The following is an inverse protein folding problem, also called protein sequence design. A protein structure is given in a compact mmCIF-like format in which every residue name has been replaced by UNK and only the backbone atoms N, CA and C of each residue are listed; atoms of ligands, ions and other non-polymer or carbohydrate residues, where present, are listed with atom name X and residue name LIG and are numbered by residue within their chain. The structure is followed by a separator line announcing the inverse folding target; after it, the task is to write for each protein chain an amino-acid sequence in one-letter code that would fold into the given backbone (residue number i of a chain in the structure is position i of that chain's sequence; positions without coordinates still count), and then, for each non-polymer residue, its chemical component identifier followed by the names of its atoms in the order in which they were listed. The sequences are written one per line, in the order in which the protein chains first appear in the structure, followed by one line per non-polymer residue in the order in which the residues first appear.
data_IF_854753815744
#
_entry.id   IF_854753815744
#
_cell.length_a   1.000
_cell.length_b   1.000
_cell.length_c   1.000
_cell.angle_alpha   90.00
_cell.angle_beta   90.00
_cell.angle_gamma   90.00
#
_symmetry.space_group_name_H-M   'P 1'
#
loop_
_entity.id
_entity.type
_entity.pdbx_description
1 polymer ?
#
# COMPACT_ATOMS: atom_id res chain seq x y z
N UNK A 1 -43.99 -14.67 28.83
CA UNK A 1 -42.47 -13.76 28.73
C UNK A 1 -41.12 -14.59 28.76
N UNK A 2 -40.94 -15.64 28.73
CA UNK A 2 -39.24 -16.64 28.57
C UNK A 2 -38.70 -16.78 27.26
N UNK A 3 -39.99 -16.48 26.64
CA UNK A 3 -39.81 -16.14 25.10
C UNK A 3 -38.32 -15.13 24.68
N UNK A 4 -39.12 -14.20 24.62
CA UNK A 4 -38.82 -12.40 24.77
C UNK A 4 -37.28 -11.90 24.87
N UNK A 5 -37.68 -12.48 26.18
CA UNK A 5 -36.12 -12.44 26.92
C UNK A 5 -34.89 -13.38 26.81
N UNK A 6 -35.08 -14.93 25.91
CA UNK A 6 -34.12 -15.00 24.99
C UNK A 6 -33.58 -14.40 23.97
N UNK A 7 -34.70 -13.78 23.06
CA UNK A 7 -34.22 -13.50 21.89
C UNK A 7 -33.53 -12.15 22.16
N UNK A 8 -34.11 -11.52 23.35
CA UNK A 8 -33.01 -10.41 23.83
C UNK A 8 -31.57 -10.54 24.17
N UNK A 9 -31.45 -11.51 24.89
CA UNK A 9 -30.23 -11.97 25.27
C UNK A 9 -29.48 -12.73 24.29
N UNK A 10 -30.11 -13.37 23.19
CA UNK A 10 -29.06 -13.60 22.13
C UNK A 10 -28.71 -12.47 20.73
N UNK A 11 -30.01 -11.24 20.87
CA UNK A 11 -29.89 -9.95 20.64
C UNK A 11 -28.31 -8.96 20.54
N UNK A 12 -28.34 -8.97 22.07
CA UNK A 12 -27.93 -8.69 22.91
C UNK A 12 -25.97 -9.34 22.23
N UNK A 13 -25.95 -10.52 22.80
CA UNK A 13 -24.69 -11.37 22.54
C UNK A 13 -24.88 -11.08 21.05
N UNK A 14 -25.81 -10.93 20.09
CA UNK A 14 -25.20 -10.86 18.69
C UNK A 14 -24.32 -9.32 18.16
N UNK A 15 -25.24 -8.61 19.24
CA UNK A 15 -24.25 -6.97 19.30
C UNK A 15 -22.93 -6.82 19.66
N UNK A 16 -22.61 -7.64 21.05
CA UNK A 16 -21.67 -7.99 22.00
C UNK A 16 -20.55 -8.98 21.66
N UNK A 17 -20.54 -9.95 20.60
CA UNK A 17 -19.66 -10.43 19.64
C UNK A 17 -19.16 -9.60 19.06
N UNK A 18 -17.79 -8.67 19.47
CA UNK A 18 -16.92 -8.13 18.07
C UNK A 18 -16.83 -8.83 17.39
N UNK A 19 -17.43 -8.47 15.95
CA UNK A 19 -16.73 -9.14 14.06
C UNK A 19 -15.61 -9.48 14.25
N UNK A 20 -14.89 -9.44 15.34
CA UNK A 20 -13.62 -9.72 15.55
C UNK A 20 -12.70 -11.04 14.68
N UNK A 21 -13.78 -12.06 13.86
CA UNK A 21 -13.21 -13.10 13.21
C UNK A 21 -12.48 -12.46 11.82
N UNK A 22 -12.92 -11.28 11.11
CA UNK A 22 -12.37 -10.73 10.02
C UNK A 22 -11.29 -10.34 9.68
N UNK A 23 -10.55 -9.87 11.00
CA UNK A 23 -9.78 -8.70 10.66
C UNK A 23 -8.58 -8.70 11.50
N UNK A 24 -8.27 -10.15 11.99
CA UNK A 24 -6.62 -11.27 12.39
C UNK A 24 -6.13 -11.87 11.60
N UNK A 25 -6.90 -11.96 10.51
CA UNK A 25 -6.57 -12.74 9.52
C UNK A 25 -4.95 -12.12 8.62
N UNK A 26 -4.35 -12.82 8.73
CA UNK A 26 -3.33 -12.48 7.56
C UNK A 26 -3.97 -11.47 5.63
N UNK A 27 -3.77 -10.89 5.42
CA UNK A 27 -4.36 -10.40 3.88
C UNK A 27 -3.36 -11.00 2.96
N UNK A 28 -2.98 -12.25 2.12
CA UNK A 28 -2.43 -13.24 1.64
C UNK A 28 -2.08 -12.51 0.32
N UNK A 29 -3.46 -11.45 -0.28
CA UNK A 29 -3.43 -10.88 -1.25
C UNK A 29 -2.13 -9.67 -1.73
N UNK A 30 -2.55 -8.77 -0.17
CA UNK A 30 -1.77 -7.93 0.10
C UNK A 30 -0.23 -7.97 0.52
N UNK A 31 -0.47 -9.02 1.28
CA UNK A 31 1.27 -9.86 1.53
C UNK A 31 2.05 -10.60 0.50
N UNK A 32 1.34 -10.83 -0.38
CA UNK A 32 2.04 -11.38 -2.01
C UNK A 32 2.08 -10.16 -3.10
N UNK A 33 1.53 -9.60 -2.64
CA UNK A 33 1.76 -7.90 -3.63
C UNK A 33 2.97 -6.88 -2.86
N UNK A 34 2.95 -7.33 -2.07
CA UNK A 34 4.08 -6.60 -1.04
C UNK A 34 5.42 -7.48 -1.11
N UNK A 35 5.50 -8.56 -1.12
CA UNK A 35 6.46 -9.31 -1.66
C UNK A 35 7.68 -9.50 -3.06
N UNK A 36 6.17 -9.47 -4.42
CA UNK A 36 6.71 -9.06 -5.36
C UNK A 36 6.95 -7.65 -5.23
N UNK A 37 6.79 -6.55 -5.04
CA UNK A 37 7.48 -5.27 -4.55
C UNK A 37 8.39 -5.10 -3.89
N UNK A 38 8.48 -5.80 -3.11
CA UNK A 38 9.97 -6.67 -2.50
C UNK A 38 11.19 -6.44 -3.02
N UNK A 39 10.73 -7.91 -3.79
CA UNK A 39 11.46 -8.42 -4.99
C UNK A 39 12.33 -7.66 -6.07
N UNK A 40 11.37 -6.91 -6.59
CA UNK A 40 11.46 -5.12 -7.77
C UNK A 40 12.54 -4.39 -6.76
N UNK A 41 12.08 -3.99 -5.64
CA UNK A 41 13.04 -3.25 -4.99
C UNK A 41 14.04 -3.60 -4.41
N UNK A 42 14.64 -4.39 -4.43
CA UNK A 42 15.83 -5.03 -4.02
C UNK A 42 16.70 -5.47 -4.72
N UNK A 43 15.92 -5.64 -5.77
CA UNK A 43 16.83 -6.19 -7.08
C UNK A 43 17.40 -4.93 -7.53
N UNK A 44 16.56 -3.38 -7.58
CA UNK A 44 16.87 -2.56 -7.80
C UNK A 44 18.02 -1.66 -7.23
N UNK A 45 17.97 -2.04 -5.71
CA UNK A 45 18.65 -1.62 -4.77
C UNK A 45 20.06 -2.18 -5.02
N UNK A 46 19.79 -3.71 -5.35
CA UNK A 46 20.95 -4.59 -5.05
C UNK A 46 22.16 -4.03 -6.59
N UNK A 47 21.27 -3.44 -7.74
CA UNK A 47 21.69 -3.33 -9.27
C UNK A 47 22.95 -1.80 -9.15
N UNK A 48 22.27 -0.83 -8.45
CA UNK A 48 22.85 0.42 -7.52
C UNK A 48 23.69 0.14 -6.76
N UNK A 49 24.03 -0.17 -6.25
CA UNK A 49 24.91 -0.28 -5.25
C UNK A 49 25.76 -1.27 -5.43
N UNK A 50 25.69 -2.23 -7.25
CA UNK A 50 26.69 -3.08 -7.26
C UNK A 50 27.62 -2.45 -8.55
N UNK A 51 27.34 -1.27 -8.53
CA UNK A 51 27.54 -0.31 -9.65
C UNK A 51 27.43 -0.95 -11.13
N UNK A 52 26.80 -1.69 -11.35
CA UNK A 52 26.37 -2.46 -12.37
C UNK A 52 24.87 -2.19 -12.75
N UNK A 53 24.60 -1.05 -12.49
CA UNK A 53 23.41 -0.27 -12.93
C UNK A 53 23.07 -0.42 -14.53
N UNK A 54 23.51 -0.98 -15.18
CA UNK A 54 23.38 -1.22 -17.04
C UNK A 54 23.44 -2.67 -17.53
N UNK A 55 23.19 -3.91 -16.22
CA UNK A 55 23.80 -5.18 -16.69
C UNK A 55 22.38 -5.96 -16.86
N UNK A 56 21.33 -5.39 -16.62
CA UNK A 56 19.75 -6.00 -17.05
C UNK A 56 18.33 -5.46 -17.36
N UNK A 57 18.87 -3.53 -17.23
CA UNK A 57 17.88 -3.11 -18.31
C UNK A 57 18.38 -3.27 -20.13
N UNK A 58 16.97 -3.92 -20.03
CA UNK A 58 16.90 -4.32 -21.75
C UNK A 58 17.86 -2.53 -22.56
N UNK A 59 18.95 -3.21 -23.16
CA UNK A 59 19.54 -2.27 -24.00
C UNK A 59 18.16 -1.46 -24.92
N UNK A 60 18.40 0.17 -24.60
CA UNK A 60 17.39 1.13 -25.10
C UNK A 60 16.09 0.97 -24.16
N UNK A 61 16.23 0.94 -23.28
CA UNK A 61 15.12 0.91 -22.58
C UNK A 61 15.20 2.15 -21.77
N UNK A 62 16.17 3.24 -21.79
CA UNK A 62 16.08 4.18 -20.79
C UNK A 62 16.57 4.21 -19.36
N UNK A 63 16.21 3.12 -18.84
CA UNK A 63 15.79 2.45 -17.36
C UNK A 63 17.30 3.11 -16.93
N UNK A 64 18.78 3.02 -17.71
CA UNK A 64 20.08 3.29 -17.67
C UNK A 64 20.15 4.88 -17.03
N UNK A 65 19.74 5.65 -17.94
CA UNK A 65 19.36 6.95 -17.87
C UNK A 65 18.63 7.48 -16.46
N UNK A 66 17.35 6.66 -16.00
CA UNK A 66 16.63 7.02 -15.28
C UNK A 66 17.58 6.44 -13.55
N UNK A 67 18.19 5.69 -13.91
CA UNK A 67 19.20 4.82 -12.69
C UNK A 67 20.07 5.81 -12.25
N UNK A 68 20.81 6.89 -13.30
CA UNK A 68 22.12 7.44 -13.14
C UNK A 68 21.76 8.44 -13.12
N UNK A 69 20.58 9.08 -13.22
CA UNK A 69 19.58 10.53 -13.11
C UNK A 69 20.13 10.62 -11.49
N UNK A 70 20.57 12.22 -11.24
CA UNK A 70 19.99 12.78 -9.50
C UNK A 70 18.63 12.60 -8.67
N UNK A 71 17.41 12.26 -9.92
CA UNK A 71 16.56 11.67 -9.09
C UNK A 71 16.47 9.96 -8.90
N UNK A 72 17.50 9.32 -8.95
CA UNK A 72 17.28 8.16 -8.34
C UNK A 72 18.28 8.08 -6.86
N UNK A 73 18.15 9.11 -6.64
CA UNK A 73 18.65 9.30 -4.85
C UNK A 73 17.91 10.51 -4.59
N UNK A 74 17.66 10.29 -3.12
CA UNK A 74 16.83 11.02 -2.62
C UNK A 74 17.44 11.18 -1.18
N UNK A 75 17.67 12.25 -0.09
CA UNK A 75 18.61 12.38 0.89
C UNK A 75 19.66 11.56 1.06
N UNK A 76 20.49 11.16 0.04
CA UNK A 76 21.81 10.55 -0.72
C UNK A 76 21.43 8.85 -0.69
N UNK A 77 20.35 8.80 -0.71
CA UNK A 77 20.24 7.28 -0.31
C UNK A 77 19.11 6.89 -1.84
N UNK A 78 19.55 5.37 -2.41
CA UNK A 78 19.03 5.21 -3.59
C UNK A 78 17.06 5.50 -2.92
N UNK A 79 16.46 6.11 -4.13
CA UNK A 79 15.32 6.28 -4.03
C UNK A 79 14.55 4.13 -3.90
N UNK A 80 14.85 3.47 -4.71
CA UNK A 80 14.19 2.00 -4.40
C UNK A 80 14.60 1.46 -3.02
N UNK A 81 15.66 2.12 -1.98
CA UNK A 81 15.70 1.80 -0.88
C UNK A 81 14.80 2.05 -0.18
N UNK A 82 13.76 3.29 -0.07
CA UNK A 82 13.10 3.93 0.55
C UNK A 82 11.90 2.99 -0.39
N UNK A 83 11.80 2.58 -1.19
CA UNK A 83 10.29 1.43 -1.78
C UNK A 83 10.33 0.38 -1.14
N UNK A 84 11.60 -0.20 -0.77
CA UNK A 84 11.57 -1.63 -0.13
C UNK A 84 11.59 -1.09 1.45
N UNK A 85 12.04 -0.28 1.74
CA UNK A 85 11.55 -0.05 3.24
C UNK A 85 9.70 -0.05 3.96
N UNK A 86 8.99 0.71 2.35
CA UNK A 86 7.83 0.93 2.58
C UNK A 86 7.32 -0.44 2.09
N UNK A 87 7.26 -0.80 1.12
CA UNK A 87 7.05 -2.81 1.13
C UNK A 87 6.92 -3.21 2.05
N UNK A 88 7.94 -3.49 2.49
CA UNK A 88 8.49 -4.37 4.05
C UNK A 88 7.58 -4.06 5.07
N UNK A 89 7.43 -2.40 5.22
CA UNK A 89 6.19 -2.25 6.09
C UNK A 89 4.63 -2.41 6.01
N UNK A 90 4.62 -2.34 4.64
CA UNK A 90 3.13 -2.82 4.24
C UNK A 90 3.04 -4.08 4.28
N UNK A 91 3.51 -4.99 4.28
CA UNK A 91 3.88 -6.28 3.71
C UNK A 91 3.00 -6.75 5.06
N UNK A 92 4.21 -6.41 6.61
CA UNK A 92 4.13 -6.57 8.05
C UNK A 92 3.17 -6.40 8.38
N UNK A 93 2.33 -5.13 7.94
CA UNK A 93 1.01 -4.72 8.67
C UNK A 93 -0.13 -5.82 7.44
N UNK A 94 0.05 -5.97 6.70
CA UNK A 94 -0.50 -7.41 6.39
C UNK A 94 -0.27 -8.67 6.71
N UNK A 95 0.23 -8.75 7.33
CA UNK A 95 0.35 -10.14 7.97
C UNK A 95 0.18 -9.94 9.33
N UNK A 96 -0.13 -8.74 10.07
CA UNK A 96 -0.42 -8.50 11.12
C UNK A 96 -1.83 -8.60 11.19
N UNK A 97 -2.11 -8.31 10.57
CA UNK A 97 -3.76 -7.87 9.70
C UNK A 97 -4.62 -6.79 10.11
N UNK A 98 -5.19 -6.41 9.23
CA UNK A 98 -5.41 -4.98 8.85
C UNK A 98 -6.73 -4.45 9.61
N UNK A 99 -6.31 -4.12 10.87
CA UNK A 99 -7.31 -3.60 11.95
C UNK A 99 -6.99 -1.81 11.21
N UNK A 100 -7.95 -1.46 11.94
CA UNK A 100 -8.62 0.17 11.05
C UNK A 100 -6.73 1.07 11.75
N UNK A 101 -6.23 1.00 12.52
CA UNK A 101 -5.38 1.15 12.52
C UNK A 101 -4.14 0.86 11.15
N UNK A 102 -3.84 -0.33 11.16
CA UNK A 102 -2.93 -0.71 10.02
C UNK A 102 -2.89 -0.59 8.63
N UNK A 103 -4.42 -0.73 8.61
CA UNK A 103 -5.10 -0.27 7.57
C UNK A 103 -4.67 1.19 6.82
N UNK A 104 -4.88 2.01 7.79
CA UNK A 104 -4.97 3.28 7.53
C UNK A 104 -3.44 4.00 7.26
N UNK A 105 -2.28 3.07 8.51
CA UNK A 105 -0.94 2.86 8.03
C UNK A 105 -0.32 2.76 6.23
N UNK A 106 -0.82 1.38 6.15
CA UNK A 106 -0.90 0.83 5.00
C UNK A 106 -1.36 1.78 3.85
N UNK A 107 -2.74 2.39 3.69
CA UNK A 107 -3.37 3.12 3.15
C UNK A 107 -2.29 4.44 2.53
N UNK A 108 -2.10 4.80 3.75
CA UNK A 108 -0.95 6.15 3.67
C UNK A 108 0.25 5.72 2.93
N UNK A 109 0.86 4.98 3.71
CA UNK A 109 2.27 4.66 2.83
C UNK A 109 1.53 4.04 1.08
N UNK A 110 0.72 3.06 0.71
CA UNK A 110 0.63 3.06 -0.39
C UNK A 110 0.02 4.21 -1.19
N UNK A 111 -0.77 4.75 -0.89
CA UNK A 111 -1.26 6.45 -1.69
C UNK A 111 0.14 7.21 -1.66
N UNK A 112 1.18 7.35 -0.85
CA UNK A 112 1.91 8.37 -0.81
C UNK A 112 3.11 7.58 -1.86
N UNK A 113 3.58 6.34 -1.71
CA UNK A 113 4.40 5.63 -3.04
C UNK A 113 3.85 5.68 -4.38
N UNK A 114 2.28 5.49 -4.26
CA UNK A 114 1.64 5.63 -5.86
C UNK A 114 1.89 7.50 -6.61
N UNK A 115 1.73 8.28 -5.32
CA UNK A 115 1.77 9.88 -5.51
C UNK A 115 3.11 10.39 -6.36
N UNK A 116 4.50 9.09 -5.30
CA UNK A 116 5.78 9.43 -5.57
C UNK A 116 5.99 8.78 -6.57
N UNK A 117 5.70 7.78 -6.77
CA UNK A 117 5.80 6.74 -8.29
C UNK A 117 5.61 7.77 -9.52
N UNK A 118 3.94 8.20 -9.49
CA UNK A 118 3.43 9.13 -10.67
C UNK A 118 4.36 10.41 -10.67
N UNK A 119 5.40 11.09 -9.89
CA UNK A 119 5.98 11.92 -10.04
C UNK A 119 7.29 11.41 -10.87
N UNK A 120 7.67 10.53 -9.99
CA UNK A 120 9.12 9.99 -10.82
C UNK A 120 9.21 10.00 -12.34
N UNK A 121 7.41 8.84 -12.55
CA UNK A 121 7.31 8.67 -14.08
C UNK A 121 7.08 9.77 -14.53
N UNK A 122 6.72 10.91 -14.53
CA UNK A 122 6.32 12.05 -15.16
C UNK A 122 7.40 12.82 -15.40
N UNK A 123 8.71 13.39 -14.36
CA UNK A 123 10.13 13.33 -14.87
C UNK A 123 10.33 12.43 -15.64
N UNK A 124 10.93 11.19 -15.42
CA UNK A 124 11.40 10.19 -16.01
C UNK A 124 11.05 10.54 -17.74
N UNK A 125 9.63 10.78 -18.14
CA UNK A 125 9.09 10.70 -19.30
C UNK A 125 9.40 12.27 -19.98
N UNK A 126 9.12 13.75 -19.09
CA UNK A 126 9.03 14.64 -19.92
C UNK A 126 10.82 15.14 -19.65
N UNK A 127 11.55 15.09 -18.76
CA UNK A 127 12.88 15.69 -18.69
C UNK A 127 13.55 14.67 -19.15
N UNK A 128 13.77 13.63 -18.57
CA UNK A 128 14.61 12.56 -19.39
C UNK A 128 14.07 12.48 -20.36
N UNK A 129 13.39 12.16 -21.12
CA UNK A 129 12.65 10.62 -22.53
C UNK A 129 12.50 9.92 -22.42
N UNK A 130 12.97 8.80 -21.10
CA UNK A 130 13.59 8.29 -20.83
C UNK A 130 12.42 7.45 -20.30
N UNK A 131 11.73 5.71 -20.13
CA UNK A 131 11.20 5.61 -19.62
C UNK A 131 11.61 4.10 -18.58
N UNK A 132 11.54 3.70 -17.28
CA UNK A 132 11.87 2.40 -16.29
C UNK A 132 11.02 1.67 -16.52
N UNK A 133 11.31 0.39 -17.30
CA UNK A 133 10.11 -0.96 -17.36
C UNK A 133 9.89 -1.36 -15.22
N UNK A 134 11.09 -1.01 -15.20
CA UNK A 134 10.79 -1.52 -13.71
C UNK A 134 10.74 -0.85 -12.52
N UNK A 135 10.35 0.82 -13.01
CA UNK A 135 9.56 1.79 -12.21
C UNK A 135 8.19 1.45 -12.62
N UNK A 136 7.98 1.42 -13.49
CA UNK A 136 6.46 0.92 -14.26
C UNK A 136 5.58 -0.19 -13.49
N UNK A 137 6.47 -1.72 -13.41
CA UNK A 137 5.84 -2.24 -12.35
C UNK A 137 6.05 -2.07 -11.31
N UNK A 138 6.97 -1.29 -10.45
CA UNK A 138 6.35 -1.25 -9.17
C UNK A 138 5.60 -0.04 -8.89
N UNK A 139 5.02 0.67 -9.87
CA UNK A 139 3.92 1.56 -10.17
C UNK A 139 2.68 0.29 -10.18
N UNK A 140 2.44 -0.14 -11.15
CA UNK A 140 1.45 -1.38 -11.29
C UNK A 140 1.02 -2.10 -10.07
N UNK A 141 2.08 -2.58 -9.16
CA UNK A 141 2.10 -2.98 -8.08
C UNK A 141 1.64 -2.10 -7.09
N UNK A 142 1.67 -0.72 -7.02
CA UNK A 142 1.49 0.22 -6.09
C UNK A 142 -0.40 0.43 -5.74
N UNK A 143 -0.41 0.47 -7.45
CA UNK A 143 -2.02 0.55 -7.62
C UNK A 143 -3.18 -0.34 -7.40
N UNK A 144 -2.25 -1.75 -7.28
CA UNK A 144 -3.17 -3.06 -7.18
C UNK A 144 -3.10 -2.83 -5.60
N UNK A 145 -2.12 -2.96 -5.14
CA UNK A 145 -2.56 -2.99 -3.57
C UNK A 145 -3.20 -1.70 -2.91
N UNK A 146 -3.18 -0.61 -3.49
CA UNK A 146 -4.28 0.82 -3.20
C UNK A 146 -5.72 0.28 -3.33
N UNK A 147 -6.34 -0.43 -4.80
CA UNK A 147 -7.28 -1.13 -5.19
C UNK A 147 -7.59 -1.79 -3.96
N UNK A 148 -6.57 -2.87 -3.61
CA UNK A 148 -7.24 -4.01 -2.69
C UNK A 148 -7.08 -3.02 -1.49
N UNK A 149 -6.79 -2.17 -0.48
CA UNK A 149 -7.02 -1.54 0.44
C UNK A 149 -8.07 -0.76 0.16
N UNK A 150 -8.69 -0.39 -0.54
CA UNK A 150 -9.86 0.48 -1.49
C UNK A 150 -11.13 -0.43 -0.74
N UNK A 151 -10.91 -2.09 -1.19
CA UNK A 151 -11.78 -2.97 -1.53
C UNK A 151 -12.40 -3.29 -0.04
N UNK A 152 -11.15 -3.66 0.74
CA UNK A 152 -10.69 -4.03 1.79
C UNK A 152 -11.22 -2.69 3.18
N UNK A 153 -11.75 -1.96 2.24
CA UNK A 153 -11.92 -0.99 3.90
C UNK A 153 -12.82 -1.47 5.52
N UNK A 154 -12.50 -1.45 6.57
CA UNK A 154 -12.43 -2.11 7.42
C UNK A 154 -13.98 -1.35 7.96
N UNK A 155 -15.05 -2.16 8.04
CA UNK A 155 -16.42 -1.39 8.33
C UNK A 155 -16.50 -0.78 9.72
N UNK A 156 -15.35 -0.99 10.56
CA UNK A 156 -15.40 0.16 12.01
C UNK A 156 -15.30 1.67 10.67
N UNK A 157 -14.67 1.59 10.52
CA UNK A 157 -14.62 3.30 9.67
C UNK A 157 -15.70 3.84 8.85
N UNK A 158 -16.13 3.16 7.94
CA UNK A 158 -17.53 3.27 7.51
C UNK A 158 -18.69 3.58 8.95
N UNK A 159 -19.01 2.99 9.56
CA UNK A 159 -19.91 3.69 11.04
C UNK A 159 -19.17 4.76 11.76
N UNK A 160 -17.92 5.02 11.46
CA UNK A 160 -17.39 6.32 12.39
C UNK A 160 -18.03 7.72 11.13
N UNK A 161 -17.61 7.23 10.01
CA UNK A 161 -18.08 8.46 9.05
C UNK A 161 -20.12 8.29 9.18
N UNK A 162 -20.63 7.43 9.31
CA UNK A 162 -21.98 7.57 9.39
C UNK A 162 -22.32 8.57 10.30
N UNK A 163 -21.91 8.28 11.69
CA UNK A 163 -22.32 8.46 12.90
C UNK A 163 -21.90 10.49 12.68
N UNK A 164 -20.70 10.45 12.41
CA UNK A 164 -20.02 12.02 12.03
C UNK A 164 -21.53 12.38 11.65
N UNK A 165 -21.89 12.23 10.18
CA UNK A 165 -22.49 12.40 9.17
C UNK A 165 -23.95 12.50 9.62
N UNK A 166 -24.26 11.92 10.91
CA UNK A 166 -25.66 12.11 11.52
C UNK A 166 -25.51 13.13 12.64
N UNK A 167 -24.62 13.14 12.96
CA UNK A 167 -24.29 14.57 13.61
C UNK A 167 -24.30 15.54 13.43
N UNK A 168 -24.01 15.86 11.97
CA UNK A 168 -23.87 17.13 11.78
C UNK A 168 -25.28 17.37 10.91
N UNK A 169 -26.16 16.63 10.56
CA UNK A 169 -27.62 16.72 10.22
C UNK A 169 -28.42 16.76 10.82
N UNK A 170 -28.28 16.60 12.12
CA UNK A 170 -29.08 16.95 13.73
C UNK A 170 -28.92 18.50 13.81
N UNK A 171 -27.79 18.90 13.92
CA UNK A 171 -28.05 20.70 14.17
C UNK A 171 -28.41 21.89 13.47
N UNK A 172 -29.25 21.42 12.48
CA UNK A 172 -29.97 23.08 11.80
C UNK A 172 -31.56 22.82 12.61
#
# INVERSE_FOLDING_TARGET
MARADRNRKVEVKRRTEPEASSVDRPDWVLSGLAAAGMLVAAYLTWLKLSGRGAGLCVAGSGCELVQASRYATFLWVPTALWGLAAYVAIGVLAWLGLTPRNWRIAFALTAGGVGFSAYLTWLSVFDLGATCVWCLTSAVILIAMLAVLVMRRPAALNRKRAMSAARLGTGK
#
